data_IF_348662901560
#
_entry.id   IF_348662901560
#
_cell.length_a   1.000
_cell.length_b   1.000
_cell.length_c   1.000
_cell.angle_alpha   90.00
_cell.angle_beta   90.00
_cell.angle_gamma   90.00
#
_symmetry.space_group_name_H-M   'P 1'
#
loop_
_entity.id
_entity.type
_entity.pdbx_description
1 polymer ?
#
# COMPACT_ATOMS: atom_id res chain seq x y z
N UNK A 1 -18.11 10.14 3.78
CA UNK A 1 -17.24 9.32 2.73
C UNK A 1 -16.46 10.79 2.11
N UNK A 2 -15.09 10.12 1.89
CA UNK A 2 -14.38 11.48 1.30
C UNK A 2 -14.98 11.88 -0.23
N UNK A 3 -14.93 13.76 0.08
CA UNK A 3 -15.49 13.33 -1.65
C UNK A 3 -14.38 12.70 -2.34
N UNK A 4 -14.75 13.40 -4.27
CA UNK A 4 -13.85 12.84 -5.20
C UNK A 4 -12.70 14.24 -5.02
N UNK A 5 -13.10 15.45 -4.59
CA UNK A 5 -12.54 16.66 -4.85
C UNK A 5 -11.49 16.63 -3.99
N UNK A 6 -11.20 15.74 -2.55
CA UNK A 6 -10.52 15.84 -1.66
C UNK A 6 -8.88 14.92 -1.65
N UNK A 7 -9.33 13.76 -3.00
CA UNK A 7 -8.69 12.95 -3.17
C UNK A 7 -7.23 13.46 -3.91
N UNK A 8 -6.17 12.96 -3.10
CA UNK A 8 -5.22 13.39 -3.61
C UNK A 8 -4.22 12.07 -4.60
N UNK A 9 -3.63 12.24 -5.31
CA UNK A 9 -2.88 10.88 -6.19
C UNK A 9 -1.47 10.92 -6.01
N UNK A 10 -0.89 10.01 -5.92
CA UNK A 10 0.64 9.49 -6.10
C UNK A 10 0.92 8.88 -7.36
N UNK A 11 2.28 9.43 -7.78
CA UNK A 11 2.35 8.28 -8.78
C UNK A 11 3.78 7.69 -8.22
N UNK A 12 3.75 6.33 -8.55
CA UNK A 12 4.94 5.30 -7.94
C UNK A 12 5.40 4.25 -9.04
N UNK A 13 6.76 4.50 -9.24
CA UNK A 13 7.09 3.19 -9.77
C UNK A 13 7.69 2.17 -8.78
N UNK A 14 7.57 1.24 -9.43
CA UNK A 14 8.31 -0.33 -8.36
C UNK A 14 9.06 -0.70 -9.25
N UNK A 15 9.75 -1.94 -9.00
CA UNK A 15 10.68 -2.73 -9.36
C UNK A 15 9.61 -4.32 -9.52
N UNK A 16 10.13 -4.60 -10.65
CA UNK A 16 9.52 -6.09 -11.41
C UNK A 16 8.79 -7.01 -10.28
N UNK A 17 9.77 -7.31 -9.12
CA UNK A 17 9.19 -8.26 -8.51
C UNK A 17 8.38 -8.17 -7.00
N UNK A 18 8.72 -6.86 -6.91
CA UNK A 18 7.11 -5.85 -5.85
C UNK A 18 5.96 -5.73 -7.13
N UNK A 19 5.86 -5.52 -7.74
CA UNK A 19 4.88 -5.41 -9.18
C UNK A 19 4.45 -6.96 -9.34
N UNK A 20 4.54 -7.75 -9.04
CA UNK A 20 4.34 -9.41 -9.58
C UNK A 20 3.75 -9.77 -8.51
N UNK A 21 4.48 -9.22 -6.88
CA UNK A 21 4.10 -9.88 -5.93
C UNK A 21 2.54 -9.27 -5.58
N UNK A 22 2.86 -8.04 -5.90
CA UNK A 22 1.40 -7.25 -5.73
C UNK A 22 0.01 -7.98 -6.23
N UNK A 23 0.77 -8.06 -7.94
CA UNK A 23 -0.81 -8.66 -9.06
C UNK A 23 -1.33 -10.59 -8.82
N UNK A 24 0.03 -10.71 -7.80
CA UNK A 24 -0.57 -12.05 -7.16
C UNK A 24 -1.64 -11.69 -6.21
N UNK A 25 -1.22 -11.14 -5.48
CA UNK A 25 -2.09 -10.38 -4.42
C UNK A 25 -3.67 -9.76 -4.97
N UNK A 26 -3.57 -9.38 -5.91
CA UNK A 26 -4.88 -8.68 -6.35
C UNK A 26 -5.42 -9.60 -6.36
N UNK A 27 -5.07 -10.47 -7.21
CA UNK A 27 -6.13 -11.73 -7.98
C UNK A 27 -6.22 -12.40 -7.25
N UNK A 28 -5.55 -13.05 -5.72
CA UNK A 28 -5.94 -13.67 -4.66
C UNK A 28 -7.37 -12.81 -4.03
N UNK A 29 -7.14 -11.75 -3.88
CA UNK A 29 -8.17 -10.74 -3.26
C UNK A 29 -9.25 -10.51 -4.22
N UNK A 30 -9.25 -10.74 -5.24
CA UNK A 30 -10.13 -10.58 -6.36
C UNK A 30 -10.13 -9.08 -6.35
N UNK A 31 -9.66 -8.25 -6.39
CA UNK A 31 -9.58 -6.56 -6.36
C UNK A 31 -8.39 -6.00 -7.65
N UNK A 32 -8.63 -4.79 -8.21
CA UNK A 32 -7.80 -4.17 -8.98
C UNK A 32 -6.43 -4.22 -8.46
N UNK A 33 -5.46 -3.87 -9.05
CA UNK A 33 -3.86 -3.79 -8.58
C UNK A 33 -4.16 -2.60 -8.00
N UNK A 34 -4.70 -1.45 -8.26
CA UNK A 34 -5.08 -0.25 -7.63
C UNK A 34 -4.96 -0.17 -6.82
N UNK A 35 -6.55 -1.16 -6.25
CA UNK A 35 -7.46 -0.89 -5.46
C UNK A 35 -6.56 -1.85 -3.85
N UNK A 36 -5.60 -2.70 -4.56
CA UNK A 36 -4.84 -3.97 -3.80
C UNK A 36 -3.70 -2.45 -3.02
N UNK A 37 -2.98 -2.21 -4.07
CA UNK A 37 -2.18 -1.04 -3.22
C UNK A 37 -2.61 -0.56 -2.29
N UNK A 38 -3.64 0.67 -2.77
CA UNK A 38 -4.42 1.33 -1.59
C UNK A 38 -4.61 0.39 -0.37
N UNK A 39 -5.33 -0.97 -0.39
CA UNK A 39 -5.61 -1.16 0.41
C UNK A 39 -4.55 -1.68 2.08
N UNK A 40 -3.08 -1.93 0.80
CA UNK A 40 -2.23 -2.74 1.36
C UNK A 40 -0.94 -1.27 2.39
N UNK A 41 -1.24 0.03 1.65
CA UNK A 41 -0.46 1.23 1.52
C UNK A 41 -1.56 1.70 3.12
N UNK A 42 -2.93 1.87 3.34
CA UNK A 42 -3.60 2.07 4.26
C UNK A 42 -3.09 1.59 5.07
N UNK A 43 -3.30 0.39 5.20
CA UNK A 43 -3.66 -0.74 6.07
C UNK A 43 -1.93 -0.39 6.69
N UNK A 44 -0.95 -0.43 6.51
CA UNK A 44 0.70 -0.32 6.66
C UNK A 44 0.83 0.73 7.40
N UNK A 45 0.33 2.08 6.63
CA UNK A 45 0.04 3.48 7.58
C UNK A 45 -0.76 3.56 9.01
N UNK A 46 -1.92 2.55 9.10
CA UNK A 46 -2.58 3.00 9.74
C UNK A 46 -2.01 2.04 11.16
N UNK A 47 -1.12 1.00 10.90
CA UNK A 47 -0.54 0.16 11.92
C UNK A 47 0.92 1.20 12.03
N UNK A 48 1.13 2.08 11.43
CA UNK A 48 3.02 2.32 11.91
C UNK A 48 2.44 3.55 12.46
N UNK A 49 2.75 2.82 13.87
CA UNK A 49 3.12 3.88 15.16
C UNK A 49 4.14 4.95 14.68
N UNK A 50 4.17 6.26 15.02
CA UNK A 50 5.42 7.48 14.75
C UNK A 50 6.41 7.36 15.50
N UNK A 51 6.21 6.60 17.24
CA UNK A 51 7.12 5.87 18.15
C UNK A 51 7.22 4.72 17.92
N UNK A 52 7.12 4.26 17.17
CA UNK A 52 8.06 2.34 16.85
C UNK A 52 9.42 2.84 16.72
N UNK A 53 9.86 2.95 17.81
CA UNK A 53 11.22 3.09 18.06
C UNK A 53 11.82 1.79 17.14
N UNK A 54 12.89 1.83 16.11
CA UNK A 54 13.35 1.20 15.16
C UNK A 54 14.04 0.25 16.17
N UNK A 55 13.45 -1.74 16.25
CA UNK A 55 13.77 -2.49 16.62
C UNK A 55 15.24 -2.64 16.48
N UNK A 56 16.81 -2.19 17.03
CA UNK A 56 17.43 -2.19 17.20
C UNK A 56 18.53 -2.73 16.47
N UNK A 57 19.02 -2.42 15.49
CA UNK A 57 20.66 -2.19 14.81
C UNK A 57 20.82 -3.43 15.06
N UNK A 58 21.62 -4.21 15.04
CA UNK A 58 22.09 -5.36 15.37
C UNK A 58 22.42 -6.33 13.85
#
# INVERSE_FOLDING_TARGET
MPSKDDMTGIWFEMDKETNQRLEASAKENKRTKRQEASFRLSHHLTHFDEHMKPRTKN
#
